data_IF_654332736404
#
_entry.id   IF_654332736404
#
_cell.length_a   1.000
_cell.length_b   1.000
_cell.length_c   1.000
_cell.angle_alpha   90.00
_cell.angle_beta   90.00
_cell.angle_gamma   90.00
#
_symmetry.space_group_name_H-M   'P 1'
#
loop_
_entity.id
_entity.type
_entity.pdbx_description
1 polymer ?
#
# COMPACT_ATOMS: atom_id res chain seq x y z
N UNK A 1 -11.44 4.80 -28.05
CA UNK A 1 -10.16 4.46 -27.29
C UNK A 1 -11.09 2.69 -27.28
N UNK A 2 -9.96 1.94 -27.55
CA UNK A 2 -10.23 0.25 -26.99
C UNK A 2 -9.49 -0.07 -25.41
N UNK A 3 -10.43 -0.28 -24.87
CA UNK A 3 -9.53 -0.99 -23.64
C UNK A 3 -8.89 -2.33 -23.73
N UNK A 4 -7.60 -1.78 -22.76
CA UNK A 4 -6.38 -2.96 -22.62
C UNK A 4 -7.41 -4.58 -21.89
N UNK A 5 -7.64 -5.62 -22.57
CA UNK A 5 -7.17 -6.43 -21.59
C UNK A 5 -7.02 -6.46 -20.44
N UNK A 6 -7.50 -6.70 -19.10
CA UNK A 6 -7.29 -6.58 -17.75
C UNK A 6 -5.76 -7.48 -17.98
N UNK A 7 -6.09 -8.62 -18.19
CA UNK A 7 -4.77 -9.57 -18.15
C UNK A 7 -3.24 -8.97 -18.65
N UNK A 8 -3.23 -7.78 -19.44
CA UNK A 8 -2.04 -7.63 -19.90
C UNK A 8 -1.68 -5.69 -18.99
N UNK A 9 -2.78 -6.27 -17.70
CA UNK A 9 -2.40 -4.35 -16.91
C UNK A 9 -1.37 -4.86 -15.96
N UNK A 10 0.05 -4.81 -16.00
CA UNK A 10 0.26 -5.01 -14.62
C UNK A 10 0.44 -4.08 -13.23
N UNK A 11 -0.19 -3.14 -13.47
CA UNK A 11 -0.24 -2.32 -12.28
C UNK A 11 -2.00 -2.07 -12.56
N UNK A 12 -2.37 -2.10 -11.06
CA UNK A 12 -3.23 -2.29 -10.41
C UNK A 12 -3.38 -0.49 -9.48
N UNK A 13 -4.26 0.04 -9.89
CA UNK A 13 -4.84 1.06 -8.70
C UNK A 13 -6.19 1.39 -8.21
N UNK A 14 -6.76 1.36 -7.01
CA UNK A 14 -7.69 0.78 -6.49
C UNK A 14 -7.92 2.61 -5.86
N UNK A 15 -8.79 2.83 -5.93
CA UNK A 15 -9.40 4.52 -5.36
C UNK A 15 -10.49 4.25 -4.48
N UNK A 16 -10.79 5.01 -3.44
CA UNK A 16 -12.15 5.31 -2.46
C UNK A 16 -13.03 4.96 -3.20
N UNK A 17 -13.79 4.87 -4.94
CA UNK A 17 -14.95 4.47 -5.30
C UNK A 17 -15.28 2.93 -5.03
N UNK A 18 -14.26 2.15 -4.24
CA UNK A 18 -14.29 0.56 -3.76
C UNK A 18 -14.57 0.84 -2.66
N UNK A 19 -16.20 0.65 -2.25
CA UNK A 19 -16.38 0.62 -0.86
C UNK A 19 -16.49 -0.38 -0.20
N UNK A 20 -16.32 -1.60 -1.22
CA UNK A 20 -16.55 -3.23 -0.61
C UNK A 20 -15.84 -4.24 -1.41
N UNK A 21 -14.71 -4.23 -1.51
CA UNK A 21 -13.80 -5.14 -2.18
C UNK A 21 -14.29 -6.57 -1.59
N UNK A 22 -14.58 -7.79 -2.47
CA UNK A 22 -14.77 -8.84 -1.83
C UNK A 22 -13.30 -9.55 -2.74
N UNK A 23 -12.17 -9.45 -2.26
CA UNK A 23 -10.77 -9.90 -2.53
C UNK A 23 -10.68 -11.35 -3.20
N UNK A 24 -11.75 -11.90 -2.57
CA UNK A 24 -12.12 -14.09 -2.75
C UNK A 24 -12.58 -14.50 -4.29
N UNK A 25 -13.18 -12.77 -5.03
CA UNK A 25 -13.42 -12.95 -6.37
C UNK A 25 -12.36 -12.55 -7.56
N UNK A 26 -11.24 -11.89 -6.95
CA UNK A 26 -9.59 -11.42 -7.98
C UNK A 26 -8.52 -12.09 -7.76
N UNK A 27 -8.70 -13.10 -7.52
CA UNK A 27 -7.47 -13.91 -7.07
C UNK A 27 -6.82 -14.29 -8.96
N UNK A 28 -7.41 -14.78 -9.28
CA UNK A 28 -7.03 -15.17 -10.72
C UNK A 28 -6.77 -14.04 -11.67
N UNK A 29 -7.48 -12.99 -11.17
CA UNK A 29 -7.57 -11.37 -12.03
C UNK A 29 -5.91 -10.76 -11.12
N UNK A 30 -5.86 -11.03 -9.82
CA UNK A 30 -5.05 -10.70 -10.05
C UNK A 30 -3.26 -11.10 -10.29
N UNK A 31 -3.04 -12.17 -11.15
CA UNK A 31 -1.86 -12.98 -11.11
C UNK A 31 -1.05 -12.67 -11.62
N UNK A 32 -1.19 -11.67 -12.46
CA UNK A 32 -0.04 -10.63 -13.29
C UNK A 32 -0.09 -9.39 -12.93
N UNK A 33 -0.63 -8.78 -11.60
CA UNK A 33 -0.26 -7.63 -11.53
C UNK A 33 1.03 -7.50 -10.73
N UNK A 34 1.92 -6.81 -11.06
CA UNK A 34 3.25 -6.57 -10.48
C UNK A 34 3.26 -5.08 -9.47
N UNK A 35 2.64 -4.35 -9.86
CA UNK A 35 2.34 -2.92 -8.84
C UNK A 35 0.76 -2.76 -8.71
N UNK A 36 0.83 -2.45 -7.45
CA UNK A 36 -0.36 -2.26 -6.45
C UNK A 36 -0.52 -0.80 -5.86
N UNK A 37 -1.04 0.04 -6.48
CA UNK A 37 -1.62 1.32 -5.58
C UNK A 37 -2.86 1.71 -4.91
N UNK A 38 -2.92 1.80 -4.03
CA UNK A 38 -3.60 2.42 -2.86
C UNK A 38 -3.78 4.00 -3.15
N UNK A 39 -4.67 4.29 -3.77
CA UNK A 39 -4.70 6.00 -4.60
C UNK A 39 -6.44 6.51 -3.72
N UNK A 40 -5.93 7.53 -3.05
CA UNK A 40 -6.78 8.41 -2.37
C UNK A 40 -8.12 7.76 -1.50
N UNK A 41 -7.27 6.33 -0.97
CA UNK A 41 -8.31 5.51 -0.01
C UNK A 41 -8.49 6.11 0.96
N UNK A 42 -9.59 5.26 1.75
CA UNK A 42 -9.04 5.20 3.17
C UNK A 42 -8.86 4.02 4.04
N UNK A 43 -8.04 4.46 5.19
CA UNK A 43 -6.87 3.51 5.84
C UNK A 43 -7.60 2.22 6.13
N UNK A 44 -8.98 2.26 6.02
CA UNK A 44 -9.67 0.86 6.13
C UNK A 44 -9.43 -0.01 4.38
N UNK A 45 -9.12 0.82 3.83
CA UNK A 45 -9.16 -0.02 2.18
C UNK A 45 -7.26 -0.71 2.52
N UNK A 46 -6.58 0.03 3.11
CA UNK A 46 -5.27 -0.92 3.29
C UNK A 46 -5.32 -1.50 4.44
N UNK A 47 -6.41 -1.94 5.19
CA UNK A 47 -6.32 -2.63 6.47
C UNK A 47 -7.03 -4.16 5.61
N UNK A 48 -7.88 -3.73 5.27
CA UNK A 48 -8.70 -5.05 4.78
C UNK A 48 -7.68 -5.52 3.47
N UNK A 49 -6.95 -4.94 2.84
CA UNK A 49 -6.17 -5.54 1.62
C UNK A 49 -5.15 -6.09 2.91
N UNK A 50 -4.51 -5.69 3.38
CA UNK A 50 -3.78 -6.43 4.65
C UNK A 50 -4.30 -8.22 5.19
N UNK A 51 -5.46 -7.99 5.36
CA UNK A 51 -6.23 -8.85 6.46
C UNK A 51 -6.79 -10.00 5.19
N UNK A 52 -7.26 -8.78 3.91
CA UNK A 52 -7.37 -10.20 2.89
C UNK A 52 -6.71 -11.40 2.58
N UNK A 53 -5.58 -10.59 2.16
CA UNK A 53 -4.06 -11.58 2.19
C UNK A 53 -3.18 -12.02 3.07
N UNK A 54 -3.79 -11.80 4.21
CA UNK A 54 -3.33 -12.64 5.80
C UNK A 54 -4.58 -13.74 5.29
N UNK A 55 -6.24 -13.86 5.96
CA UNK A 55 -6.48 -14.59 5.41
C UNK A 55 -6.62 -15.95 4.43
N UNK A 56 -6.12 -15.42 3.50
CA UNK A 56 -6.19 -16.43 2.27
C UNK A 56 -5.24 -17.64 2.63
N UNK A 57 -4.22 -16.93 3.48
CA UNK A 57 -3.17 -18.47 4.16
C UNK A 57 -4.09 -19.33 5.36
N UNK A 58 -4.94 -18.75 6.17
CA UNK A 58 -5.99 -19.65 6.87
C UNK A 58 -6.46 -20.31 6.87
N UNK A 59 -6.83 -20.72 5.73
CA UNK A 59 -8.09 -21.67 5.54
C UNK A 59 -7.55 -23.12 4.63
N UNK A 60 -7.51 -23.94 5.93
CA UNK A 60 -6.83 -25.05 6.06
C UNK A 60 -7.51 -26.09 4.39
N UNK A 61 -6.89 -26.31 4.18
CA UNK A 61 -7.27 -27.39 2.90
C UNK A 61 -7.14 -27.23 1.47
N UNK A 62 -7.63 -25.98 0.44
CA UNK A 62 -7.96 -26.03 -0.69
C UNK A 62 -6.42 -24.70 -0.99
N UNK A 63 -6.07 -24.87 -2.12
CA UNK A 63 -5.31 -24.70 -3.42
C UNK A 63 -4.04 -23.13 -2.79
N UNK A 64 -2.82 -23.43 -2.91
CA UNK A 64 -1.56 -22.29 -3.13
C UNK A 64 -1.81 -21.02 -3.54
N UNK A 65 -3.43 -20.93 -3.28
CA UNK A 65 -4.04 -19.11 -4.47
C UNK A 65 -3.48 -18.05 -3.05
N UNK A 66 -2.04 -17.32 -3.55
CA UNK A 66 -1.86 -16.67 -2.67
C UNK A 66 -2.67 -15.19 -3.51
N UNK A 67 -3.24 -14.64 -2.83
CA UNK A 67 -3.28 -12.59 -3.51
C UNK A 67 -1.73 -12.23 -4.13
N UNK A 68 -2.21 -11.71 -5.30
CA UNK A 68 -0.91 -10.89 -5.77
C UNK A 68 0.37 -11.54 -5.93
N UNK A 69 0.50 -12.74 -6.42
CA UNK A 69 1.62 -14.04 -6.18
C UNK A 69 2.95 -13.01 -6.80
N UNK A 70 2.66 -11.64 -8.05
CA UNK A 70 3.80 -11.22 -8.98
C UNK A 70 3.76 -9.94 -8.19
N UNK A 71 3.37 -9.51 -7.11
CA UNK A 71 3.07 -8.14 -6.56
C UNK A 71 4.47 -7.67 -5.88
N UNK A 72 5.48 -7.19 -6.64
CA UNK A 72 6.40 -6.59 -5.80
C UNK A 72 6.92 -5.49 -5.75
N UNK A 73 5.46 -4.31 -5.77
CA UNK A 73 5.63 -3.07 -5.14
C UNK A 73 4.48 -2.65 -5.03
N UNK A 74 3.95 -1.90 -3.85
CA UNK A 74 2.87 -1.53 -2.64
C UNK A 74 3.04 0.33 -3.41
N UNK A 75 2.14 1.26 -3.57
CA UNK A 75 2.57 2.14 -3.58
C UNK A 75 0.92 2.63 -2.62
N UNK A 76 1.22 3.55 -1.72
CA UNK A 76 0.43 4.69 -0.52
C UNK A 76 0.30 5.95 -1.22
N UNK A 77 -0.78 6.46 -2.05
CA UNK A 77 -0.82 7.56 -2.39
C UNK A 77 -2.00 8.19 -1.96
N UNK A 78 -1.63 9.62 -0.93
CA UNK A 78 -3.02 10.11 -0.67
C UNK A 78 -3.43 9.37 0.09
N UNK A 79 -3.29 8.52 0.90
CA UNK A 79 -3.84 7.56 2.15
C UNK A 79 -3.93 8.65 3.19
N UNK A 80 -4.81 8.73 3.71
CA UNK A 80 -5.03 9.70 5.05
C UNK A 80 -4.83 8.80 6.42
N UNK A 81 -4.24 8.27 6.98
CA UNK A 81 -3.47 7.78 8.43
C UNK A 81 -3.87 8.49 9.64
N UNK A 82 -4.26 9.75 9.24
CA UNK A 82 -4.19 10.80 10.64
C UNK A 82 -5.51 10.90 10.49
N UNK A 83 -5.97 11.43 11.80
CA UNK A 83 -7.63 12.01 11.61
C UNK A 83 -7.25 13.54 11.43
N UNK A 84 -7.90 14.30 10.75
CA UNK A 84 -7.75 15.85 10.66
C UNK A 84 -8.16 16.31 11.73
N UNK A 85 -8.63 15.44 13.10
CA UNK A 85 -8.51 16.60 14.61
C UNK A 85 -7.69 16.10 14.95
N UNK A 86 -6.72 16.62 15.10
CA UNK A 86 -5.22 16.64 16.37
C UNK A 86 -5.19 15.84 16.97
N UNK A 87 -5.23 15.10 17.36
CA UNK A 87 -5.18 13.52 18.42
C UNK A 87 -4.05 12.19 18.41
N UNK A 88 -3.99 12.76 17.13
CA UNK A 88 -2.85 11.41 16.49
C UNK A 88 -1.69 11.39 17.12
N UNK A 89 -1.78 10.40 18.50
CA UNK A 89 -0.27 10.46 18.88
C UNK A 89 1.13 9.73 17.93
N UNK A 90 2.18 10.47 17.80
CA UNK A 90 3.10 9.61 16.65
C UNK A 90 3.41 8.44 17.15
N UNK A 91 3.20 8.03 18.90
CA UNK A 91 3.07 6.79 19.52
C UNK A 91 2.00 5.94 19.21
N UNK A 92 0.80 6.03 19.09
CA UNK A 92 -0.19 5.13 18.51
C UNK A 92 -0.09 4.82 16.68
N UNK A 93 0.69 3.90 16.42
CA UNK A 93 0.64 3.23 15.48
C UNK A 93 -1.33 3.10 14.73
N UNK A 94 -1.37 3.89 13.64
CA UNK A 94 -3.02 3.00 13.16
C UNK A 94 -3.20 1.89 12.97
N UNK A 95 -4.27 1.05 13.09
CA UNK A 95 -4.14 -0.14 12.60
C UNK A 95 -3.73 -0.69 11.24
N UNK A 96 -4.27 0.13 10.73
CA UNK A 96 -3.91 -0.22 9.09
C UNK A 96 -2.71 -0.25 8.67
N UNK A 97 -2.02 0.55 9.55
CA UNK A 97 -0.37 0.40 9.01
C UNK A 97 0.40 -0.92 10.01
N UNK A 98 -0.38 -1.18 11.03
CA UNK A 98 0.28 -2.44 11.74
C UNK A 98 -0.04 -3.81 11.07
N UNK A 99 -1.44 -3.66 10.29
CA UNK A 99 -1.52 -5.01 9.44
C UNK A 99 -0.92 -5.27 8.54
N UNK A 100 -1.05 -4.27 7.79
CA UNK A 100 -0.29 -3.90 6.47
C UNK A 100 1.76 -4.11 6.76
N UNK A 101 2.19 -3.77 7.73
CA UNK A 101 3.61 -4.28 8.38
C UNK A 101 3.21 -5.71 8.87
N UNK A 102 2.30 -6.17 9.50
CA UNK A 102 2.43 -7.70 9.61
C UNK A 102 2.29 -8.57 8.33
N UNK A 103 1.52 -8.35 7.22
CA UNK A 103 1.80 -8.37 5.72
C UNK A 103 2.73 -8.76 4.89
N UNK A 104 3.69 -7.41 5.51
CA UNK A 104 5.23 -7.47 4.56
C UNK A 104 6.15 -8.05 5.21
N UNK A 105 5.88 -8.46 6.66
CA UNK A 105 6.96 -9.15 7.35
C UNK A 105 6.33 -10.63 6.95
N UNK A 106 5.66 -11.15 6.44
CA UNK A 106 5.36 -12.53 6.16
C UNK A 106 6.06 -12.93 4.32
N UNK A 107 7.11 -13.04 4.45
CA UNK A 107 7.83 -13.03 3.71
C UNK A 107 7.94 -14.23 2.66
N UNK A 108 7.34 -15.46 3.00
CA UNK A 108 7.11 -16.29 2.64
C UNK A 108 6.09 -16.33 1.35
N UNK A 109 4.60 -15.77 2.16
CA UNK A 109 3.77 -14.80 1.24
C UNK A 109 3.93 -13.73 0.34
N UNK A 110 4.63 -12.83 0.53
CA UNK A 110 4.42 -11.85 0.27
C UNK A 110 6.33 -11.54 -0.48
N UNK A 111 5.31 -11.11 -2.18
CA UNK A 111 6.30 -10.40 -2.67
C UNK A 111 7.02 -9.03 -2.57
N UNK A 112 6.07 -8.17 -1.69
CA UNK A 112 6.44 -7.03 -2.07
C UNK A 112 7.96 -6.85 -1.49
N UNK A 113 8.62 -6.57 -2.64
CA UNK A 113 10.19 -5.57 -2.38
C UNK A 113 10.74 -4.24 -2.13
N UNK A 114 9.46 -3.52 -2.66
CA UNK A 114 8.96 -2.28 -2.76
C UNK A 114 7.76 -1.58 -2.11
N UNK A 115 7.79 -0.41 -0.87
CA UNK A 115 6.91 0.14 -0.61
C UNK A 115 7.14 1.87 -0.89
N UNK A 116 6.27 2.55 -1.84
CA UNK A 116 6.03 3.47 -1.86
C UNK A 116 4.89 4.48 -0.99
N UNK A 117 5.85 5.51 -0.12
CA UNK A 117 4.41 6.23 0.39
C UNK A 117 4.70 7.94 0.11
N UNK A 118 3.82 7.83 -0.87
CA UNK A 118 3.73 9.48 -1.20
C UNK A 118 1.99 10.62 -1.05
N UNK A 119 2.44 11.49 -0.33
CA UNK A 119 1.40 12.40 0.07
C UNK A 119 0.46 11.66 1.08
N UNK A 120 1.01 11.00 1.75
CA UNK A 120 -0.11 10.44 3.08
C UNK A 120 0.36 11.24 4.07
N UNK A 121 -0.47 11.23 4.98
CA UNK A 121 -0.87 11.71 6.86
C UNK A 121 -0.41 10.95 6.91
N UNK A 122 1.26 10.27 7.45
CA UNK A 122 1.73 9.93 8.20
C UNK A 122 3.05 10.40 9.26
N UNK A 123 3.67 9.48 10.25
CA UNK A 123 4.24 10.11 10.87
C UNK A 123 5.69 9.42 10.49
N UNK A 124 6.93 10.03 10.96
CA UNK A 124 7.64 9.34 10.44
C UNK A 124 8.26 8.22 10.87
N UNK A 125 7.95 8.23 12.57
CA UNK A 125 8.00 6.87 13.45
C UNK A 125 6.88 5.91 12.72
N UNK A 126 5.91 6.08 11.85
CA UNK A 126 5.20 5.11 11.37
C UNK A 126 6.33 4.60 10.15
N UNK A 127 6.96 5.41 9.51
CA UNK A 127 7.45 5.18 8.36
C UNK A 127 8.79 4.15 8.82
N UNK A 128 9.47 3.99 9.78
CA UNK A 128 10.67 3.81 9.89
C UNK A 128 10.24 1.98 10.18
N UNK A 129 9.09 1.89 11.32
CA UNK A 129 8.75 0.97 11.14
C UNK A 129 8.69 -0.55 9.97
N UNK A 130 8.44 0.34 9.19
CA UNK A 130 8.22 -0.37 7.73
C UNK A 130 10.18 -0.20 6.93
N UNK A 131 10.99 0.51 7.14
CA UNK A 131 12.20 0.38 7.07
C UNK A 131 13.12 -0.83 7.83
N UNK A 132 12.55 -1.26 9.05
CA UNK A 132 12.96 -2.25 10.08
C UNK A 132 13.01 -3.97 9.14
N UNK A 133 11.79 -3.83 8.11
CA UNK A 133 11.82 -4.96 7.81
C UNK A 133 12.85 -5.48 6.66
N UNK A 134 13.45 -6.64 6.81
CA UNK A 134 14.35 -6.81 5.93
C UNK A 134 14.04 -7.23 4.49
N UNK A 135 15.06 -6.61 3.20
CA UNK A 135 14.65 -7.00 1.82
C UNK A 135 13.61 -6.08 1.38
N UNK A 136 12.81 -5.05 2.28
CA UNK A 136 11.87 -4.14 1.56
C UNK A 136 12.57 -2.89 1.45
N UNK A 137 12.42 -2.30 0.17
CA UNK A 137 12.60 -0.65 0.06
C UNK A 137 11.49 -0.10 0.31
N UNK A 138 12.02 0.82 1.32
CA UNK A 138 11.14 2.36 1.48
C UNK A 138 11.45 3.89 1.05
N UNK A 139 10.50 3.88 0.08
CA UNK A 139 10.61 5.28 -0.59
C UNK A 139 9.60 5.96 0.14
N UNK A 140 10.08 6.80 0.90
CA UNK A 140 8.87 8.15 1.28
C UNK A 140 8.91 9.41 1.05
N UNK A 141 7.63 10.37 0.52
CA UNK A 141 8.12 11.40 0.09
C UNK A 141 8.67 12.73 1.23
N UNK A 142 7.94 12.13 2.86
CA UNK A 142 8.71 12.77 3.81
C UNK A 142 9.88 13.03 4.22
N UNK A 143 10.94 12.15 3.47
CA UNK A 143 12.53 12.20 3.31
C UNK A 143 12.36 13.44 2.75
N UNK A 144 11.90 14.39 2.00
CA UNK A 144 12.16 15.51 1.27
C UNK A 144 12.09 16.42 2.19
N UNK A 145 13.26 16.64 3.41
CA UNK A 145 13.79 17.69 3.36
C UNK A 145 14.35 18.55 2.10
N UNK A 146 14.33 18.10 0.98
CA UNK A 146 15.26 19.19 -0.14
C UNK A 146 14.57 18.44 -1.17
N UNK A 147 13.52 19.03 -2.48
CA UNK A 147 13.66 19.51 -3.44
C UNK A 147 12.28 20.41 -3.55
N UNK A 148 12.89 21.46 -2.85
CA UNK A 148 12.24 23.27 -3.35
C UNK A 148 13.21 23.70 -3.52
N UNK A 149 13.38 23.68 -5.06
CA UNK A 149 14.36 24.20 -6.19
C UNK A 149 14.67 25.95 -5.84
N UNK A 150 15.42 26.96 -5.84
CA UNK A 150 14.94 28.09 -5.66
C UNK A 150 13.92 28.13 -6.64
N UNK A 151 13.29 29.31 -5.78
CA UNK A 151 11.91 30.09 -6.36
C UNK A 151 12.42 30.97 -7.39
N UNK A 152 12.54 30.46 -8.49
CA UNK A 152 12.70 31.40 -9.95
C UNK A 152 11.43 32.18 -10.15
N UNK A 153 11.11 33.20 -9.27
CA UNK A 153 9.88 33.77 -9.23
C UNK A 153 9.72 35.07 -8.25
N UNK A 154 10.46 35.89 -8.40
CA UNK A 154 10.14 37.26 -7.62
C UNK A 154 11.07 38.62 -8.04
N UNK A 155 11.43 38.94 -9.20
CA UNK A 155 11.67 40.14 -9.84
C UNK A 155 9.80 40.25 -10.50
N UNK A 156 9.71 41.90 -9.49
CA UNK A 156 8.80 42.86 -10.12
C UNK A 156 9.03 43.64 -9.35
#
# INVERSE_FOLDING_TARGET
MRALPMHACKYLQLSAMIERFWWDRVLAETAHIEALCLSDSNPETTENLAKAVSYSFDDKGETDSTFFPRLHTLHLYRVLYGSRSDSSQPDVVPPALVALREWLERRDHCGVRKLRIQGCSVFPEWVDMFRQIDGLAVEWDGDVRLCMGPSLGATS
#
